data_IF_480512449729
#
_entry.id   IF_480512449729
#
_cell.length_a   1.000
_cell.length_b   1.000
_cell.length_c   1.000
_cell.angle_alpha   90.00
_cell.angle_beta   90.00
_cell.angle_gamma   90.00
#
_symmetry.space_group_name_H-M   'P 1'
#
loop_
_entity.id
_entity.type
_entity.pdbx_description
1 polymer ?
#
# COMPACT_ATOMS: atom_id res chain seq x y z
N UNK A 1 -37.02 0.47 -15.87
CA UNK A 1 -35.60 -0.08 -15.78
C UNK A 1 -35.63 -1.71 -14.37
N UNK A 2 -34.93 -2.60 -14.83
CA UNK A 2 -35.19 -4.07 -14.37
C UNK A 2 -34.13 -4.03 -12.87
N UNK A 3 -34.79 -3.87 -11.72
CA UNK A 3 -34.21 -3.90 -11.30
C UNK A 3 -32.22 -4.77 -10.65
N UNK A 4 -32.77 -5.92 -11.52
CA UNK A 4 -31.41 -6.68 -11.94
C UNK A 4 -30.10 -6.67 -12.37
N UNK A 5 -30.73 -5.49 -13.57
CA UNK A 5 -29.80 -5.02 -14.61
C UNK A 5 -28.61 -4.02 -13.54
N UNK A 6 -29.09 -3.17 -13.11
CA UNK A 6 -28.46 -2.33 -12.55
C UNK A 6 -27.79 -3.21 -11.77
N UNK A 7 -27.85 -3.92 -10.67
CA UNK A 7 -27.04 -4.73 -9.70
C UNK A 7 -26.29 -5.56 -10.32
N UNK A 8 -26.36 -5.97 -11.65
CA UNK A 8 -25.41 -6.84 -12.64
C UNK A 8 -24.12 -5.55 -12.97
N UNK A 9 -24.67 -4.70 -13.41
CA UNK A 9 -23.66 -3.19 -13.65
C UNK A 9 -22.85 -2.89 -12.66
N UNK A 10 -23.35 -2.70 -11.57
CA UNK A 10 -22.57 -2.16 -10.65
C UNK A 10 -21.26 -3.43 -10.23
N UNK A 11 -21.67 -4.47 -10.26
CA UNK A 11 -20.68 -5.67 -9.98
C UNK A 11 -19.69 -5.46 -11.43
N UNK A 12 -20.45 -5.45 -12.49
CA UNK A 12 -18.93 -5.84 -13.89
C UNK A 12 -18.05 -4.25 -13.77
N UNK A 13 -19.13 -3.53 -13.36
CA UNK A 13 -17.20 -1.93 -12.86
C UNK A 13 -16.68 -2.01 -11.63
N UNK A 14 -16.83 -2.89 -10.62
CA UNK A 14 -15.87 -3.09 -9.68
C UNK A 14 -15.18 -4.23 -9.81
N UNK A 15 -15.84 -5.55 -10.88
CA UNK A 15 -14.26 -6.06 -11.07
C UNK A 15 -13.34 -5.59 -12.14
N UNK A 16 -14.23 -5.08 -12.97
CA UNK A 16 -13.53 -4.54 -14.64
C UNK A 16 -12.06 -3.45 -13.44
N UNK A 17 -12.37 -3.11 -12.91
CA UNK A 17 -12.03 -1.85 -11.37
C UNK A 17 -10.90 -2.88 -11.21
N UNK A 18 -11.09 -3.83 -10.64
CA UNK A 18 -9.71 -4.73 -9.95
C UNK A 18 -9.02 -5.49 -11.05
N UNK A 19 -9.67 -6.35 -11.97
CA UNK A 19 -9.20 -7.03 -13.18
C UNK A 19 -8.38 -5.98 -14.20
N UNK A 20 -8.50 -4.89 -13.98
CA UNK A 20 -7.91 -4.07 -15.12
C UNK A 20 -7.22 -2.55 -14.67
N UNK A 21 -6.42 -3.13 -12.95
CA UNK A 21 -5.45 -2.51 -12.36
C UNK A 21 -4.47 -3.18 -11.96
N UNK A 22 -3.11 -2.42 -12.20
CA UNK A 22 -1.52 -2.68 -12.54
C UNK A 22 -1.29 -3.02 -11.06
N UNK A 23 -0.64 -4.29 -10.32
CA UNK A 23 -0.07 -4.48 -9.52
C UNK A 23 1.21 -2.95 -9.17
N UNK A 24 0.86 -2.48 -8.12
CA UNK A 24 1.45 -1.57 -7.74
C UNK A 24 2.25 -1.59 -6.73
N UNK A 25 3.22 -0.92 -6.18
CA UNK A 25 3.85 -1.21 -4.54
C UNK A 25 3.42 0.15 -4.33
N UNK A 26 2.88 0.23 -2.66
CA UNK A 26 2.23 1.19 -2.17
C UNK A 26 3.40 1.21 -0.71
N UNK A 27 4.17 2.19 -0.55
CA UNK A 27 5.17 2.96 0.44
C UNK A 27 4.26 3.23 1.43
N UNK A 28 3.12 4.29 1.30
CA UNK A 28 2.75 5.28 2.09
C UNK A 28 2.84 4.33 3.23
N UNK A 29 2.43 3.57 4.16
CA UNK A 29 2.26 2.72 5.22
C UNK A 29 3.96 2.53 5.81
N UNK A 30 4.70 2.13 5.39
CA UNK A 30 6.32 2.05 5.90
C UNK A 30 6.66 3.67 6.17
N UNK A 31 6.28 4.60 4.93
CA UNK A 31 6.75 6.19 5.42
C UNK A 31 6.09 6.47 6.67
N UNK A 32 4.99 6.27 6.96
CA UNK A 32 4.70 6.53 8.79
C UNK A 32 5.28 5.70 9.49
N UNK A 33 4.87 4.40 9.50
CA UNK A 33 5.55 3.37 10.24
C UNK A 33 7.25 3.53 10.64
N UNK A 34 7.76 3.91 9.49
CA UNK A 34 9.47 5.21 9.66
C UNK A 34 10.01 6.08 10.50
N UNK A 35 8.94 7.21 10.54
CA UNK A 35 8.95 8.33 11.09
C UNK A 35 8.23 8.37 12.74
N UNK A 36 6.98 7.35 12.57
CA UNK A 36 6.38 6.71 13.78
C UNK A 36 7.72 6.08 15.18
N UNK A 37 8.80 5.30 13.99
CA UNK A 37 9.73 4.51 14.98
C UNK A 37 10.62 5.51 15.22
N UNK A 38 11.07 6.57 14.01
CA UNK A 38 12.33 7.46 14.84
C UNK A 38 11.33 8.35 15.26
N UNK A 39 10.35 8.67 15.80
CA UNK A 39 10.37 9.16 16.67
C UNK A 39 9.90 8.64 18.17
N UNK A 40 10.01 7.30 18.25
CA UNK A 40 9.52 6.31 19.57
C UNK A 40 10.63 5.21 19.37
N UNK A 41 12.27 5.75 19.43
CA UNK A 41 13.30 5.39 19.51
C UNK A 41 13.80 4.77 21.07
N UNK A 42 13.35 5.47 22.41
CA UNK A 42 13.60 5.53 23.87
C UNK A 42 12.65 4.58 24.07
N UNK A 43 11.51 3.76 23.18
CA UNK A 43 10.91 3.01 23.66
C UNK A 43 10.48 1.68 23.34
N UNK A 44 9.97 0.75 24.32
CA UNK A 44 10.14 -0.91 23.92
C UNK A 44 9.80 -1.09 22.62
N UNK A 45 9.98 -2.15 21.96
CA UNK A 45 9.89 -2.71 20.68
C UNK A 45 7.80 -2.42 20.50
N UNK A 46 7.50 -3.19 21.50
CA UNK A 46 5.65 -3.53 21.37
C UNK A 46 5.35 -2.23 21.33
N UNK A 47 5.59 -0.96 22.12
CA UNK A 47 5.19 0.29 22.40
C UNK A 47 5.29 1.04 20.80
N UNK A 48 6.13 0.75 20.35
CA UNK A 48 6.43 1.59 19.09
C UNK A 48 6.10 0.89 18.32
N UNK A 49 5.75 -0.29 17.76
CA UNK A 49 4.84 -1.07 16.74
C UNK A 49 3.39 -0.33 17.13
N UNK A 50 3.04 -0.47 18.22
CA UNK A 50 1.85 -0.20 18.66
C UNK A 50 1.73 1.41 18.51
N UNK A 51 2.29 2.14 19.04
CA UNK A 51 2.05 3.68 18.16
C UNK A 51 2.01 3.76 17.12
N UNK A 52 3.45 3.08 16.56
CA UNK A 52 3.27 3.39 14.52
C UNK A 52 2.07 2.82 13.70
N UNK A 53 1.41 1.34 14.66
CA UNK A 53 -0.11 0.91 13.93
C UNK A 53 -0.83 2.28 14.28
N UNK A 54 -0.99 2.62 15.44
CA UNK A 54 -1.77 3.76 15.73
C UNK A 54 -1.98 5.23 14.58
N UNK A 55 -0.90 5.45 14.00
CA UNK A 55 0.28 6.53 13.32
C UNK A 55 -0.70 6.57 12.26
N UNK A 56 -0.61 4.69 11.51
CA UNK A 56 -0.73 4.58 10.41
C UNK A 56 -2.40 4.49 10.32
N UNK A 57 -3.24 4.29 11.19
CA UNK A 57 -4.62 3.57 10.76
C UNK A 57 -4.83 5.38 11.23
N UNK A 58 -4.43 6.55 11.53
CA UNK A 58 -4.91 7.82 11.86
C UNK A 58 -4.47 8.68 10.44
N UNK A 59 -3.36 8.34 9.82
CA UNK A 59 -2.97 9.04 8.47
C UNK A 59 -2.79 8.84 7.35
N UNK A 60 -3.05 7.10 6.70
CA UNK A 60 -3.02 6.65 5.91
C UNK A 60 -4.58 7.65 4.74
N UNK A 61 -3.55 7.46 3.54
CA UNK A 61 -5.00 7.46 2.92
C UNK A 61 -6.10 6.94 2.63
N UNK A 62 -7.74 7.06 2.76
CA UNK A 62 -8.75 6.55 2.81
C UNK A 62 -9.66 6.88 1.68
N UNK A 63 -9.26 5.54 0.61
CA UNK A 63 -10.04 5.85 -0.52
C UNK A 63 -11.35 4.64 -0.94
N UNK A 64 -12.35 5.76 -1.56
CA UNK A 64 -13.59 4.99 -1.18
C UNK A 64 -14.16 5.51 -2.58
N UNK A 65 -14.30 4.00 -3.45
CA UNK A 65 -13.93 4.08 -4.41
C UNK A 65 -15.64 3.96 -5.09
N UNK A 66 -16.02 4.91 -6.48
CA UNK A 66 -17.58 4.45 -6.98
C UNK A 66 -18.00 2.85 -6.80
N UNK A 67 -19.38 3.15 -6.50
CA UNK A 67 -20.09 1.86 -6.75
C UNK A 67 -19.51 0.73 -5.54
N UNK A 68 -19.19 1.43 -4.85
CA UNK A 68 -18.59 0.21 -3.36
C UNK A 68 -19.96 0.17 -2.61
N UNK A 69 -20.02 -0.73 -1.91
CA UNK A 69 -20.79 -1.12 -1.06
C UNK A 69 -19.88 -1.40 0.68
N UNK A 70 -19.16 -2.17 0.35
CA UNK A 70 -18.26 -2.54 1.53
C UNK A 70 -16.90 -1.35 1.11
N UNK A 71 -16.65 -1.06 1.83
CA UNK A 71 -15.26 0.23 1.70
C UNK A 71 -14.23 -0.29 2.02
N UNK A 72 -13.08 0.55 1.70
CA UNK A 72 -11.63 0.23 2.68
C UNK A 72 -10.83 -0.53 1.86
N UNK A 73 -9.84 -0.07 2.08
CA UNK A 73 -8.02 -0.64 0.75
C UNK A 73 -6.99 -0.67 2.05
N UNK A 74 -6.30 -1.93 2.21
CA UNK A 74 -5.02 -1.93 3.25
C UNK A 74 -4.05 -1.03 2.95
N UNK A 75 -4.08 -0.42 1.52
CA UNK A 75 -3.28 0.72 0.92
C UNK A 75 -3.83 1.96 0.57
N UNK A 76 -3.32 3.07 -0.20
CA UNK A 76 -4.03 4.21 -0.56
C UNK A 76 -4.44 3.36 -2.49
N UNK A 77 -4.00 2.38 -2.91
CA UNK A 77 -4.12 2.18 -4.66
C UNK A 77 -4.85 1.17 -4.52
N UNK A 78 -5.48 0.23 -4.98
CA UNK A 78 -6.31 -0.57 -5.72
C UNK A 78 -4.92 -1.49 -6.04
N UNK A 79 -5.03 -2.84 -5.79
CA UNK A 79 -4.05 -4.07 -6.01
C UNK A 79 -2.66 -3.06 -5.53
N UNK A 80 -2.46 -2.27 -4.44
CA UNK A 80 -1.79 -2.18 -4.24
C UNK A 80 -0.57 -3.07 -3.16
N UNK A 81 0.39 -3.47 -3.20
CA UNK A 81 1.38 -4.43 -2.32
C UNK A 81 2.03 -3.28 -1.52
N UNK A 82 1.37 -3.82 -0.43
CA UNK A 82 1.70 -2.93 1.16
C UNK A 82 3.23 -3.23 1.43
N UNK A 83 4.38 -2.21 1.69
CA UNK A 83 5.34 -2.33 2.09
C UNK A 83 5.20 -3.09 3.53
N UNK A 84 5.75 -3.56 4.30
CA UNK A 84 6.00 -3.85 5.42
C UNK A 84 7.11 -3.62 6.01
N UNK A 85 7.99 -2.37 6.30
CA UNK A 85 9.05 -1.75 6.44
C UNK A 85 9.93 -2.66 8.07
N UNK A 86 9.38 -2.68 8.91
CA UNK A 86 9.58 -3.49 10.01
C UNK A 86 9.87 -4.84 9.94
N UNK A 87 9.40 -5.48 9.03
CA UNK A 87 9.61 -7.11 8.54
C UNK A 87 10.19 -7.87 7.71
N UNK A 88 9.32 -6.57 6.23
CA UNK A 88 10.98 -7.30 5.01
C UNK A 88 10.78 -6.20 4.34
N UNK A 89 12.05 -5.57 4.30
CA UNK A 89 12.52 -4.32 3.18
C UNK A 89 13.22 -4.59 2.12
N UNK A 90 14.09 -5.88 2.77
CA UNK A 90 15.71 -6.01 2.05
C UNK A 90 14.96 -6.66 0.37
N UNK A 91 14.30 -7.06 0.38
CA UNK A 91 13.91 -7.93 -0.69
C UNK A 91 13.39 -6.67 -1.66
N UNK A 92 12.30 -5.75 -1.63
CA UNK A 92 12.59 -5.00 -2.36
C UNK A 92 13.54 -4.27 -2.57
N UNK A 93 14.66 -4.04 -1.45
CA UNK A 93 15.89 -3.18 -1.67
C UNK A 93 16.56 -3.68 -2.70
N UNK A 94 16.86 -5.09 -2.95
CA UNK A 94 17.78 -6.01 -3.85
C UNK A 94 16.95 -5.78 -5.43
N UNK A 95 15.84 -6.01 -5.64
CA UNK A 95 14.48 -5.51 -6.76
C UNK A 95 14.23 -4.11 -6.61
N UNK A 96 14.44 -3.29 -6.52
CA UNK A 96 13.87 -2.00 -6.36
C UNK A 96 14.08 -1.47 -7.87
N UNK A 97 14.77 -1.90 -8.55
CA UNK A 97 15.08 -1.44 -9.90
C UNK A 97 14.51 -2.47 -10.95
N UNK A 98 14.38 -3.29 -10.38
CA UNK A 98 13.72 -5.25 -11.53
C UNK A 98 12.26 -5.49 -11.33
N UNK A 99 11.98 -5.26 -10.23
CA UNK A 99 10.76 -5.53 -9.62
C UNK A 99 9.28 -5.28 -10.45
N UNK A 100 9.93 -4.07 -11.21
CA UNK A 100 8.61 -3.97 -12.52
C UNK A 100 8.63 -4.96 -13.51
N UNK A 101 9.78 -5.34 -13.78
CA UNK A 101 9.90 -6.40 -15.07
C UNK A 101 10.03 -8.01 -14.80
N UNK A 102 10.05 -8.24 -13.43
CA UNK A 102 10.14 -9.66 -12.86
C UNK A 102 9.42 -10.40 -13.61
N UNK A 103 9.38 -12.23 -13.65
CA UNK A 103 8.95 -12.97 -15.10
C UNK A 103 7.29 -12.89 -13.96
N UNK A 104 6.95 -13.32 -13.00
CA UNK A 104 6.29 -13.45 -11.83
C UNK A 104 6.10 -11.87 -10.91
N UNK A 105 4.91 -11.97 -11.09
CA UNK A 105 3.83 -11.04 -10.23
C UNK A 105 4.95 -9.55 -10.15
N UNK A 106 4.88 -8.97 -11.69
CA UNK A 106 5.68 -7.70 -11.56
C UNK A 106 5.10 -6.79 -10.99
N UNK A 107 5.63 -5.89 -10.02
CA UNK A 107 4.86 -4.75 -9.53
C UNK A 107 5.51 -3.22 -10.37
N UNK A 108 4.53 -2.69 -10.64
CA UNK A 108 5.11 -1.08 -10.91
C UNK A 108 5.44 -0.35 -9.64
N UNK A 109 6.86 0.69 -9.93
CA UNK A 109 7.18 1.46 -8.44
C UNK A 109 7.33 2.87 -9.73
N UNK A 110 7.11 3.69 -8.72
CA UNK A 110 7.15 4.61 -9.51
C UNK A 110 8.68 5.73 -8.72
N UNK A 111 9.21 6.24 -10.11
CA UNK A 111 10.71 6.87 -9.57
C UNK A 111 11.02 7.58 -8.14
N UNK A 112 9.36 8.20 -8.17
CA UNK A 112 9.46 9.00 -6.60
C UNK A 112 9.97 8.44 -5.53
N UNK A 113 9.00 6.94 -5.73
CA UNK A 113 8.71 5.63 -4.63
C UNK A 113 10.00 5.69 -4.35
N UNK A 114 10.61 4.69 -5.28
CA UNK A 114 11.60 4.41 -5.16
C UNK A 114 12.92 5.43 -4.57
N UNK A 115 12.50 6.60 -4.97
CA UNK A 115 13.39 7.70 -3.91
C UNK A 115 13.20 7.90 -2.57
N UNK A 116 12.17 7.93 -2.66
CA UNK A 116 11.53 7.83 -0.86
C UNK A 116 12.32 6.81 -0.22
N UNK A 117 11.63 5.55 -1.08
CA UNK A 117 12.70 4.07 -0.14
C UNK A 117 13.83 4.77 0.13
N UNK A 118 14.44 4.84 -0.99
CA UNK A 118 16.11 4.91 -0.46
C UNK A 118 16.56 6.20 -0.11
N UNK A 119 16.22 6.67 0.23
CA UNK A 119 16.41 8.28 1.24
C UNK A 119 15.69 7.84 2.51
N UNK A 120 14.58 7.43 2.79
CA UNK A 120 13.50 7.69 4.35
C UNK A 120 13.37 6.17 4.82
N UNK A 121 13.38 5.24 3.98
CA UNK A 121 12.58 3.86 4.41
C UNK A 121 14.38 2.83 4.53
N UNK A 122 14.83 2.81 3.77
CA UNK A 122 16.47 1.74 4.04
C UNK A 122 17.02 2.69 4.54
N UNK A 123 17.68 3.87 4.90
CA UNK A 123 18.65 3.98 5.89
C UNK A 123 18.15 3.90 7.21
N UNK A 124 17.30 3.67 7.88
CA UNK A 124 16.67 3.36 9.06
C UNK A 124 16.35 2.10 9.26
#
# INVERSE_FOLDING_TARGET
MNSHTNYMERIRKLRNRVVNATPTMDIENALILTASFRQTEALPREMRKAIAFKDVCAQKTITIWDHELIVGCSGKIARGGVLCADVCWSVLDKELDTISTRPYDPFYISEADKNRFRQVIKPY
#
